data_IF_748342323978
#
_entry.id   IF_748342323978
#
_cell.length_a   1.000
_cell.length_b   1.000
_cell.length_c   1.000
_cell.angle_alpha   90.00
_cell.angle_beta   90.00
_cell.angle_gamma   90.00
#
_symmetry.space_group_name_H-M   'P 1'
#
loop_
_entity.id
_entity.type
_entity.pdbx_description
1 polymer ?
#
# COMPACT_ATOMS: atom_id res chain seq x y z
N UNK A 1 2.63 5.20 19.05
CA UNK A 1 1.81 6.51 18.70
C UNK A 1 1.34 7.50 19.35
N UNK A 2 1.88 8.64 18.75
CA UNK A 2 2.11 10.31 19.62
C UNK A 2 0.69 10.35 20.46
N UNK A 3 0.93 11.58 21.12
CA UNK A 3 -0.45 12.19 21.71
C UNK A 3 -1.56 12.43 21.28
N UNK A 4 -0.54 13.45 20.00
CA UNK A 4 -1.82 13.78 19.11
C UNK A 4 -2.18 13.09 18.25
N UNK A 5 -1.88 11.90 17.72
CA UNK A 5 -2.56 10.72 17.09
C UNK A 5 -3.80 9.95 18.18
N UNK A 6 -3.11 10.06 18.99
CA UNK A 6 -4.18 9.20 20.01
C UNK A 6 -5.59 10.30 20.40
N UNK A 7 -5.14 11.54 20.48
CA UNK A 7 -6.68 12.48 20.45
C UNK A 7 -7.66 12.60 19.49
N UNK A 8 -6.59 12.44 17.75
CA UNK A 8 -7.72 12.32 16.45
C UNK A 8 -8.45 11.13 16.76
N UNK A 9 -7.88 10.06 17.18
CA UNK A 9 -8.65 9.09 16.93
C UNK A 9 -10.01 8.87 18.35
N UNK A 10 -10.05 9.97 19.37
CA UNK A 10 -11.13 9.93 20.51
C UNK A 10 -12.04 11.20 19.91
N UNK A 11 -11.68 11.68 19.00
CA UNK A 11 -12.58 12.72 18.37
C UNK A 11 -13.43 12.37 17.41
N UNK A 12 -12.73 10.96 16.66
CA UNK A 12 -13.57 10.55 15.33
C UNK A 12 -14.45 9.23 15.79
N UNK A 13 -14.66 9.08 17.26
CA UNK A 13 -15.58 7.47 17.59
C UNK A 13 -17.01 8.14 17.53
N UNK A 14 -17.75 6.85 16.94
CA UNK A 14 -18.97 6.69 16.77
C UNK A 14 -19.74 7.65 18.25
N UNK A 15 -19.25 6.67 19.56
CA UNK A 15 -19.49 6.71 21.20
C UNK A 15 -19.63 8.26 21.54
N UNK A 16 -19.34 9.10 20.73
CA UNK A 16 -19.31 10.70 20.80
C UNK A 16 -20.31 11.18 20.59
N UNK A 17 -21.61 10.89 19.65
CA UNK A 17 -22.70 11.12 19.71
C UNK A 17 -23.70 10.36 20.50
N UNK A 18 -23.09 9.75 21.59
CA UNK A 18 -23.84 8.74 22.28
C UNK A 18 -23.81 9.30 23.67
N UNK A 19 -25.27 9.86 23.92
CA UNK A 19 -26.11 10.31 25.57
C UNK A 19 -25.46 8.92 26.43
N UNK A 20 -25.55 8.93 27.31
CA UNK A 20 -25.79 8.20 28.73
C UNK A 20 -26.67 8.66 29.69
N UNK A 21 -28.01 8.04 29.88
CA UNK A 21 -28.79 8.82 31.01
C UNK A 21 -29.20 7.35 31.71
N UNK A 22 -28.94 7.68 33.02
CA UNK A 22 -28.66 7.09 34.24
C UNK A 22 -29.60 7.22 35.43
N UNK A 23 -30.27 8.45 35.19
CA UNK A 23 -31.09 9.28 36.32
C UNK A 23 -32.49 9.52 35.90
N UNK A 24 -33.75 8.72 36.57
CA UNK A 24 -34.98 9.17 36.30
C UNK A 24 -35.49 10.81 36.38
N UNK A 25 -36.34 10.92 36.29
CA UNK A 25 -36.51 13.15 36.33
C UNK A 25 -36.67 12.69 37.98
N UNK A 26 -37.47 11.89 38.69
CA UNK A 26 -37.07 11.87 39.97
C UNK A 26 -35.70 11.82 40.92
N UNK A 27 -35.15 11.85 39.92
CA UNK A 27 -33.34 11.54 41.06
C UNK A 27 -32.99 10.51 41.02
N UNK A 28 -33.74 9.43 40.65
CA UNK A 28 -33.67 7.95 41.04
C UNK A 28 -32.27 7.32 40.48
N UNK A 29 -31.97 6.27 40.68
CA UNK A 29 -31.13 5.73 39.91
C UNK A 29 -31.67 4.58 39.13
N UNK A 30 -31.55 5.04 37.67
CA UNK A 30 -32.21 3.72 36.86
C UNK A 30 -31.13 3.39 35.76
N UNK A 31 -31.91 2.26 35.14
CA UNK A 31 -30.71 1.67 33.80
C UNK A 31 -30.26 2.84 33.18
N UNK A 32 -28.92 2.40 32.41
CA UNK A 32 -28.45 2.99 31.90
C UNK A 32 -28.87 3.36 30.20
N UNK A 33 -29.56 4.36 29.70
CA UNK A 33 -30.06 4.24 28.57
C UNK A 33 -28.82 4.85 27.68
N UNK A 34 -28.69 4.01 26.61
CA UNK A 34 -27.92 5.28 25.39
C UNK A 34 -28.65 5.78 24.19
N UNK A 35 -28.99 6.75 24.33
CA UNK A 35 -29.49 7.25 23.59
C UNK A 35 -28.32 8.22 22.14
N UNK A 36 -28.99 8.78 20.81
CA UNK A 36 -28.31 9.63 20.40
C UNK A 36 -28.35 10.95 20.72
N UNK A 37 -27.47 11.80 20.43
CA UNK A 37 -27.40 13.17 20.79
C UNK A 37 -27.44 14.09 19.79
N UNK A 38 -28.75 14.55 19.77
CA UNK A 38 -29.14 14.71 17.93
C UNK A 38 -28.52 16.57 18.03
N UNK A 39 -28.40 16.73 19.18
CA UNK A 39 -27.94 18.30 19.55
C UNK A 39 -26.43 18.43 18.39
N UNK A 40 -25.54 16.88 19.69
CA UNK A 40 -23.95 17.29 18.81
C UNK A 40 -24.28 16.55 17.36
N UNK A 41 -24.63 16.31 16.99
CA UNK A 41 -25.21 15.71 15.71
C UNK A 41 -25.28 17.12 14.45
N UNK A 42 -26.12 17.35 14.87
CA UNK A 42 -26.70 18.72 14.22
C UNK A 42 -25.58 19.69 14.22
N UNK A 43 -24.87 20.47 15.35
CA UNK A 43 -23.48 20.69 15.29
C UNK A 43 -22.61 20.31 14.46
N UNK A 44 -22.52 19.25 14.31
CA UNK A 44 -21.42 18.31 13.06
C UNK A 44 -21.60 18.33 12.19
N UNK A 45 -22.58 18.04 11.63
CA UNK A 45 -23.31 18.11 10.15
C UNK A 45 -23.25 19.57 9.45
N UNK A 46 -23.40 20.75 10.20
CA UNK A 46 -22.96 21.74 9.26
C UNK A 46 -21.33 21.84 8.72
N UNK A 47 -19.93 21.64 9.50
CA UNK A 47 -19.01 20.81 8.84
C UNK A 47 -18.52 19.75 8.14
N UNK A 48 -20.12 18.56 7.87
CA UNK A 48 -20.10 18.26 6.51
C UNK A 48 -19.32 18.26 5.08
N UNK A 49 -17.97 17.62 4.62
CA UNK A 49 -17.95 17.90 3.63
C UNK A 49 -16.96 19.15 3.50
N UNK A 50 -16.20 19.97 4.67
CA UNK A 50 -15.55 20.92 4.62
C UNK A 50 -14.38 20.01 5.16
N UNK A 51 -12.97 20.67 4.42
CA UNK A 51 -11.68 20.58 4.82
C UNK A 51 -11.10 21.40 4.79
N UNK A 52 -10.13 21.58 5.62
CA UNK A 52 -9.12 22.23 5.92
C UNK A 52 -7.83 22.01 6.23
N UNK A 53 -6.96 22.84 4.89
CA UNK A 53 -5.55 22.63 5.10
C UNK A 53 -4.84 23.71 5.36
N UNK A 54 -4.06 23.26 6.77
CA UNK A 54 -3.40 24.38 6.76
C UNK A 54 -1.91 24.29 6.43
N UNK A 55 -0.96 24.97 5.44
CA UNK A 55 0.18 25.36 4.62
C UNK A 55 1.14 26.82 5.39
N UNK A 56 2.69 26.60 5.48
CA UNK A 56 2.70 27.70 5.90
C UNK A 56 3.58 28.24 4.53
N UNK A 57 3.06 27.96 3.58
CA UNK A 57 3.44 28.16 2.00
C UNK A 57 2.90 29.10 1.43
N UNK A 58 2.85 30.50 2.28
CA UNK A 58 2.23 31.83 2.08
C UNK A 58 1.58 32.29 0.37
N UNK A 59 3.11 32.00 -0.25
CA UNK A 59 3.34 32.95 -1.41
C UNK A 59 3.01 31.25 -2.69
N UNK A 60 2.38 30.71 -2.70
CA UNK A 60 2.17 29.64 -3.74
C UNK A 60 0.40 29.89 -3.90
N UNK A 61 0.17 28.88 -5.03
CA UNK A 61 -1.36 29.30 -5.27
C UNK A 61 -1.83 28.10 -4.62
N UNK A 62 -3.55 28.72 -4.12
CA UNK A 62 -4.39 27.36 -3.46
C UNK A 62 -4.39 26.23 -4.60
N UNK A 63 -3.93 25.99 -5.47
CA UNK A 63 -4.29 25.41 -6.84
C UNK A 63 -3.16 24.41 -6.46
N UNK A 64 -1.68 24.66 -6.10
CA UNK A 64 -0.71 23.88 -5.63
C UNK A 64 -0.68 23.31 -4.63
N UNK A 65 -1.24 24.31 -3.47
CA UNK A 65 -1.34 23.70 -1.74
C UNK A 65 -2.47 22.62 -2.10
N UNK A 66 -3.46 22.63 -2.52
CA UNK A 66 -4.18 21.22 -2.61
C UNK A 66 -3.88 20.47 -3.48
N UNK A 67 -3.30 20.30 -4.51
CA UNK A 67 -2.34 19.31 -5.15
C UNK A 67 -1.70 18.58 -4.31
N UNK A 68 -0.72 19.09 -3.81
CA UNK A 68 0.47 18.86 -2.84
C UNK A 68 -0.20 18.06 -1.57
N UNK A 69 -1.51 18.49 -1.14
CA UNK A 69 -2.34 18.38 -0.25
C UNK A 69 -3.04 16.56 -0.59
N UNK A 70 -3.81 16.62 -1.62
CA UNK A 70 -4.19 15.52 -2.50
C UNK A 70 -3.20 14.49 -2.41
N UNK A 71 -1.90 14.77 -2.90
CA UNK A 71 -0.78 13.82 -3.25
C UNK A 71 -0.09 13.15 -1.78
N UNK A 72 -0.73 13.55 -1.05
CA UNK A 72 -0.27 12.87 0.80
C UNK A 72 -0.47 11.47 1.19
N UNK A 73 -2.09 11.12 0.45
CA UNK A 73 -2.08 9.73 0.03
C UNK A 73 -1.39 9.06 -0.57
N UNK A 74 -0.92 9.01 -0.95
CA UNK A 74 0.57 8.06 -1.82
C UNK A 74 1.50 7.46 -0.67
N UNK A 75 2.26 8.79 0.13
CA UNK A 75 2.60 8.67 0.97
C UNK A 75 2.37 8.01 1.89
N UNK A 76 0.87 7.81 2.44
CA UNK A 76 0.59 7.16 3.37
C UNK A 76 0.28 5.70 2.38
N UNK A 77 -0.20 5.68 1.63
CA UNK A 77 0.16 4.32 1.06
C UNK A 77 1.58 3.45 0.93
N UNK A 78 2.37 4.42 0.34
CA UNK A 78 3.40 3.49 -0.06
C UNK A 78 4.12 2.97 1.85
N UNK A 79 3.94 3.62 2.71
CA UNK A 79 3.67 3.50 3.90
C UNK A 79 3.10 1.80 4.77
N UNK A 80 1.98 1.97 3.82
CA UNK A 80 1.14 1.23 4.49
C UNK A 80 1.73 -0.23 3.54
N UNK A 81 2.13 -0.11 2.04
CA UNK A 81 2.80 -1.22 1.25
C UNK A 81 3.89 -1.81 2.12
N UNK A 82 4.62 -0.89 2.73
CA UNK A 82 6.26 -1.41 3.33
C UNK A 82 5.76 -1.92 4.51
N UNK A 83 4.64 -1.86 5.17
CA UNK A 83 4.30 -2.05 6.69
C UNK A 83 3.58 -3.28 6.28
N UNK A 84 2.81 -3.45 5.72
CA UNK A 84 1.80 -4.93 5.25
C UNK A 84 2.51 -5.80 4.56
N UNK A 85 2.40 -5.19 3.45
CA UNK A 85 3.70 -6.27 2.22
C UNK A 85 4.20 -6.81 2.10
N UNK A 86 4.91 -5.64 2.61
CA UNK A 86 6.91 -6.23 2.89
C UNK A 86 7.39 -6.46 4.05
N UNK A 87 6.38 -6.84 5.05
CA UNK A 87 6.51 -7.31 6.12
C UNK A 87 7.37 -5.89 6.77
N UNK A 88 8.10 -4.65 6.78
CA UNK A 88 9.40 -3.88 7.06
C UNK A 88 8.98 -3.54 8.09
N UNK A 89 7.97 -3.89 9.16
CA UNK A 89 7.99 -3.73 10.73
C UNK A 89 6.87 -4.59 11.15
N UNK A 90 7.68 -5.20 12.05
CA UNK A 90 8.10 -4.80 13.28
C UNK A 90 9.92 -4.90 12.80
N UNK A 91 10.86 -4.82 13.06
CA UNK A 91 12.46 -4.90 12.92
C UNK A 91 13.19 -5.20 14.15
N UNK A 92 13.35 -6.87 13.93
CA UNK A 92 14.06 -7.20 14.85
C UNK A 92 15.53 -7.22 15.18
N UNK A 93 15.83 -6.28 14.67
CA UNK A 93 17.51 -6.36 14.06
C UNK A 93 18.30 -5.22 15.34
N UNK A 94 19.08 -5.48 15.73
CA UNK A 94 19.88 -4.68 16.77
C UNK A 94 20.96 -3.61 16.01
N UNK A 95 21.60 -4.54 14.94
CA UNK A 95 23.29 -3.54 14.52
C UNK A 95 22.20 -2.50 13.47
N UNK A 96 22.71 -1.54 13.92
CA UNK A 96 22.50 -0.16 12.79
C UNK A 96 22.63 -0.18 11.68
N UNK A 97 23.66 -0.86 11.38
CA UNK A 97 23.72 -1.01 9.55
C UNK A 97 23.16 -2.36 8.89
N UNK A 98 22.55 -2.94 9.76
CA UNK A 98 21.46 -4.33 9.14
C UNK A 98 20.57 -3.85 9.41
N UNK A 99 19.41 -2.51 10.17
CA UNK A 99 18.78 -1.75 10.07
C UNK A 99 18.80 -0.93 9.14
N UNK A 100 20.08 -0.10 8.62
CA UNK A 100 20.00 0.73 7.59
C UNK A 100 20.01 -0.04 6.42
N UNK A 101 20.32 -1.15 6.26
CA UNK A 101 20.27 -2.40 4.65
C UNK A 101 19.00 -2.32 5.20
N UNK A 102 18.17 -3.08 5.68
CA UNK A 102 16.78 -3.57 5.93
C UNK A 102 15.59 -2.49 5.19
N UNK A 103 16.22 -1.44 5.54
CA UNK A 103 15.76 -0.04 5.08
C UNK A 103 15.72 0.09 3.60
N UNK A 104 16.68 0.14 3.44
CA UNK A 104 17.09 0.66 2.07
C UNK A 104 16.57 -0.42 1.14
N UNK A 105 16.23 -1.72 1.43
CA UNK A 105 16.04 -3.08 0.55
C UNK A 105 14.76 -2.84 0.67
N UNK A 106 14.12 -2.67 1.83
CA UNK A 106 12.28 -2.40 1.65
C UNK A 106 11.99 -0.92 0.91
N UNK A 107 12.40 -0.25 0.94
CA UNK A 107 12.58 1.19 -0.11
C UNK A 107 12.38 0.78 -1.63
N UNK A 108 14.29 0.22 -2.11
CA UNK A 108 14.09 -0.36 -3.21
C UNK A 108 13.56 -1.54 -3.91
N UNK A 109 12.53 -2.34 -2.90
CA UNK A 109 11.39 -2.95 -3.31
C UNK A 109 10.31 -1.96 -3.17
N UNK A 110 10.27 -1.44 -3.08
CA UNK A 110 9.05 -0.09 -2.95
C UNK A 110 9.13 0.23 -4.49
N UNK A 111 10.29 1.09 -4.76
CA UNK A 111 10.93 1.71 -5.87
C UNK A 111 10.16 0.65 -7.38
N UNK A 112 10.66 -0.46 -6.83
CA UNK A 112 10.35 -1.35 -8.12
C UNK A 112 9.01 -1.86 -7.96
N UNK A 113 8.47 -2.24 -6.97
CA UNK A 113 6.71 -1.98 -6.86
C UNK A 113 5.55 -1.36 -7.52
N UNK A 114 6.15 -0.31 -7.29
CA UNK A 114 5.87 1.54 -7.95
C UNK A 114 6.20 1.31 -9.74
N UNK A 115 7.22 0.93 -10.14
CA UNK A 115 7.73 1.48 -11.37
C UNK A 115 6.68 -0.02 -11.95
N UNK A 116 6.53 -0.95 -11.43
CA UNK A 116 5.81 -2.00 -12.38
C UNK A 116 4.08 -1.65 -11.93
N UNK A 117 3.73 -1.31 -11.30
CA UNK A 117 2.06 -0.85 -10.78
C UNK A 117 1.71 0.61 -12.01
N UNK A 118 2.55 1.12 -11.80
CA UNK A 118 2.31 1.95 -13.25
C UNK A 118 2.88 2.05 -14.70
N UNK A 119 3.39 0.67 -14.68
CA UNK A 119 3.62 0.28 -16.19
C UNK A 119 2.28 -0.89 -16.06
N UNK A 120 1.60 -1.34 -15.69
CA UNK A 120 0.50 -1.76 -15.58
C UNK A 120 -0.57 -1.11 -15.08
N UNK A 121 -0.60 -0.06 -15.33
CA UNK A 121 -1.75 0.82 -15.32
C UNK A 121 -2.31 0.51 -13.86
N UNK A 122 -1.91 0.68 -12.86
CA UNK A 122 -2.45 0.55 -11.22
C UNK A 122 -4.14 -0.53 -11.39
N UNK A 123 -3.69 -1.66 -12.54
CA UNK A 123 -4.70 -2.56 -12.82
C UNK A 123 -4.62 -4.00 -11.45
N UNK A 124 -3.31 -3.82 -10.85
CA UNK A 124 -3.28 -5.24 -10.16
C UNK A 124 -3.23 -4.74 -8.36
N UNK A 125 -3.08 -4.91 -7.78
CA UNK A 125 -3.20 -4.88 -6.17
C UNK A 125 -1.40 -5.16 -6.13
N UNK A 126 -0.86 -4.47 -4.84
CA UNK A 126 -0.13 -5.43 -4.23
C UNK A 126 0.36 -6.65 -3.79
N UNK A 127 -0.51 -7.06 -3.16
CA UNK A 127 -0.68 -8.39 -2.93
C UNK A 127 -1.12 -9.41 -3.93
N UNK A 128 -1.37 -9.34 -4.78
CA UNK A 128 -1.92 -9.55 -6.34
C UNK A 128 -0.51 -9.96 -7.04
N UNK A 129 0.49 -8.97 -6.91
CA UNK A 129 1.57 -8.76 -7.70
C UNK A 129 2.53 -9.38 -7.48
N UNK A 130 2.49 -9.71 -5.91
CA UNK A 130 3.55 -9.95 -5.19
C UNK A 130 3.51 -11.51 -5.07
N UNK A 131 2.29 -12.06 -4.68
CA UNK A 131 1.94 -13.43 -5.03
C UNK A 131 2.59 -14.09 -6.44
N UNK A 132 1.50 -13.43 -7.29
CA UNK A 132 2.08 -13.73 -8.79
C UNK A 132 3.35 -14.00 -9.15
N UNK A 133 4.48 -13.07 -8.48
CA UNK A 133 5.77 -13.12 -8.54
C UNK A 133 6.47 -14.18 -7.59
N UNK A 134 5.91 -14.70 -6.89
CA UNK A 134 6.27 -15.55 -6.10
C UNK A 134 6.35 -16.88 -7.07
N UNK A 135 4.98 -17.23 -7.07
CA UNK A 135 4.64 -17.91 -8.15
C UNK A 135 5.75 -18.37 -9.37
N UNK A 136 5.83 -17.66 -9.84
CA UNK A 136 6.63 -17.82 -11.14
C UNK A 136 7.97 -18.70 -10.65
N UNK A 137 7.74 -20.04 -10.60
CA UNK A 137 8.43 -20.73 -10.36
C UNK A 137 8.89 -21.90 -11.50
N UNK A 138 10.29 -22.30 -11.53
CA UNK A 138 10.72 -23.36 -12.78
C UNK A 138 11.04 -24.24 -12.07
N UNK A 139 11.06 -25.47 -12.97
CA UNK A 139 11.34 -26.78 -12.49
C UNK A 139 13.08 -27.16 -13.66
N UNK A 140 13.87 -27.21 -13.00
CA UNK A 140 15.10 -27.83 -14.14
C UNK A 140 15.07 -29.04 -14.38
N UNK A 141 15.14 -29.23 -15.54
CA UNK A 141 15.50 -30.94 -15.97
C UNK A 141 16.93 -30.47 -16.75
N UNK A 142 17.83 -31.56 -15.66
CA UNK A 142 18.85 -31.95 -16.05
C UNK A 142 19.51 -31.70 -17.75
N UNK A 143 20.15 -30.91 -17.63
CA UNK A 143 21.00 -30.74 -19.24
C UNK A 143 20.12 -30.20 -20.47
N UNK A 144 19.14 -30.37 -20.04
CA UNK A 144 17.82 -29.79 -21.24
C UNK A 144 17.51 -28.61 -21.08
N UNK A 145 16.46 -28.08 -19.56
CA UNK A 145 16.09 -26.69 -19.48
C UNK A 145 14.99 -26.29 -18.42
N UNK A 146 14.38 -26.18 -19.03
CA UNK A 146 13.30 -25.66 -17.45
C UNK A 146 11.92 -25.55 -18.25
N UNK A 147 11.02 -26.40 -17.26
CA UNK A 147 9.32 -26.47 -17.04
C UNK A 147 8.84 -25.23 -16.49
N UNK A 148 8.04 -23.97 -16.35
CA UNK A 148 7.42 -23.59 -15.76
C UNK A 148 6.53 -24.43 -14.87
N UNK A 149 6.32 -23.58 -13.74
CA UNK A 149 5.41 -24.46 -12.72
C UNK A 149 4.23 -23.37 -12.58
N UNK A 150 4.06 -22.53 -13.16
CA UNK A 150 3.07 -21.37 -12.61
C UNK A 150 1.92 -21.57 -13.98
N UNK A 151 0.65 -21.41 -13.42
CA UNK A 151 -0.37 -20.96 -14.40
C UNK A 151 -0.43 -19.64 -15.35
N UNK A 152 -0.78 -20.14 -16.41
CA UNK A 152 -0.81 -18.86 -17.24
C UNK A 152 -2.19 -18.03 -16.75
N UNK A 153 -2.10 -16.66 -15.99
CA UNK A 153 -3.54 -15.73 -15.97
C UNK A 153 -3.10 -14.31 -16.83
N UNK A 154 -4.28 -13.17 -16.31
CA UNK A 154 -4.18 -12.58 -16.88
C UNK A 154 -3.04 -11.47 -16.51
N UNK A 155 -2.63 -11.39 -15.34
CA UNK A 155 -1.48 -10.97 -14.84
C UNK A 155 -0.11 -11.26 -15.22
N UNK A 156 -0.15 -12.60 -15.42
CA UNK A 156 1.65 -12.84 -15.95
C UNK A 156 1.63 -12.73 -17.85
N UNK A 157 0.66 -12.44 -18.52
CA UNK A 157 0.37 -12.01 -19.98
C UNK A 157 0.90 -10.43 -19.75
N UNK A 158 0.21 -9.65 -18.93
CA UNK A 158 0.73 -8.21 -18.71
C UNK A 158 1.81 -8.02 -18.62
N UNK A 159 2.81 -8.87 -17.20
CA UNK A 159 3.84 -9.16 -17.08
C UNK A 159 4.53 -9.72 -17.87
N UNK A 160 4.61 -10.54 -19.07
CA UNK A 160 5.68 -10.58 -19.71
C UNK A 160 5.07 -9.45 -20.89
N UNK A 161 4.48 -9.01 -21.31
CA UNK A 161 4.29 -7.72 -22.38
C UNK A 161 5.37 -6.72 -21.61
N UNK A 162 5.23 -6.57 -20.63
CA UNK A 162 5.88 -5.32 -19.58
C UNK A 162 7.41 -5.80 -20.19
N UNK A 163 7.72 -7.34 -19.71
CA UNK A 163 9.02 -7.29 -20.05
C UNK A 163 9.84 -7.97 -21.38
N UNK A 164 8.96 -7.60 -22.24
CA UNK A 164 8.89 -7.81 -23.71
C UNK A 164 9.54 -9.01 -23.86
N UNK A 165 9.65 -10.35 -22.86
CA UNK A 165 9.48 -11.70 -23.28
C UNK A 165 8.88 -12.58 -22.48
N UNK A 166 8.49 -14.09 -23.00
CA UNK A 166 7.49 -14.92 -22.16
C UNK A 166 8.50 -16.24 -22.27
N UNK A 167 7.86 -16.29 -20.64
CA UNK A 167 8.24 -17.80 -20.32
C UNK A 167 7.77 -19.14 -19.95
N UNK A 168 5.94 -18.58 -20.01
CA UNK A 168 4.86 -19.19 -20.27
C UNK A 168 4.99 -20.40 -21.15
N UNK A 169 6.36 -21.07 -21.56
CA UNK A 169 5.96 -22.26 -22.52
C UNK A 169 5.77 -23.41 -21.67
N UNK A 170 5.55 -24.85 -22.24
CA UNK A 170 5.71 -25.90 -21.50
C UNK A 170 6.67 -26.29 -21.45
N UNK A 171 8.15 -25.66 -22.23
CA UNK A 171 9.51 -25.87 -22.52
C UNK A 171 10.07 -25.21 -22.91
N UNK A 172 11.31 -24.72 -21.93
CA UNK A 172 12.31 -23.42 -22.01
C UNK A 172 13.53 -24.13 -22.41
N UNK A 173 14.56 -24.34 -23.69
CA UNK A 173 15.61 -24.66 -23.63
C UNK A 173 16.40 -23.78 -22.53
N UNK A 174 17.55 -23.63 -21.98
CA UNK A 174 18.80 -23.42 -21.64
C UNK A 174 19.24 -22.23 -23.33
N UNK A 175 19.24 -22.47 -23.90
CA UNK A 175 19.52 -21.51 -25.29
C UNK A 175 18.71 -20.18 -25.27
N UNK A 176 17.76 -20.30 -24.98
CA UNK A 176 16.30 -19.75 -24.61
C UNK A 176 16.30 -18.39 -23.70
N UNK A 177 17.06 -19.59 -22.40
CA UNK A 177 17.19 -18.78 -21.11
C UNK A 177 18.11 -17.60 -21.66
N UNK A 178 19.70 -18.14 -21.89
CA UNK A 178 20.54 -17.71 -22.18
C UNK A 178 19.97 -15.80 -22.88
N UNK A 179 19.28 -16.14 -24.05
CA UNK A 179 18.93 -15.42 -25.00
C UNK A 179 17.78 -13.95 -24.35
N UNK A 180 17.25 -14.75 -23.39
CA UNK A 180 16.37 -13.84 -22.61
C UNK A 180 17.28 -12.80 -21.66
N UNK A 181 18.78 -13.34 -20.51
CA UNK A 181 19.05 -12.89 -20.47
C UNK A 181 20.01 -11.55 -20.49
N UNK A 182 20.40 -12.26 -22.06
CA UNK A 182 21.12 -11.15 -22.94
C UNK A 182 20.03 -9.77 -23.55
N UNK A 183 19.00 -10.29 -23.98
CA UNK A 183 17.90 -9.11 -23.98
C UNK A 183 17.87 -8.04 -22.64
N UNK A 184 17.92 -8.47 -21.47
CA UNK A 184 17.44 -7.95 -20.24
C UNK A 184 18.45 -6.97 -19.78
N UNK A 185 20.39 -7.72 -19.96
CA UNK A 185 21.28 -7.03 -19.94
C UNK A 185 21.51 -5.50 -20.97
N UNK A 186 21.13 -6.00 -22.00
CA UNK A 186 21.49 -5.28 -23.27
C UNK A 186 20.07 -4.11 -23.17
N UNK A 187 18.94 -4.11 -22.78
CA UNK A 187 17.95 -3.15 -22.07
C UNK A 187 18.11 -2.12 -21.27
N UNK A 188 19.34 -2.65 -20.46
CA UNK A 188 19.88 -2.01 -19.42
C UNK A 188 21.33 -0.86 -19.58
N UNK A 189 21.61 -1.11 -20.75
CA UNK A 189 23.06 -0.26 -21.65
C UNK A 189 22.70 0.91 -21.87
N UNK A 190 21.04 0.77 -22.08
CA UNK A 190 20.07 1.91 -22.68
C UNK A 190 19.21 3.12 -21.78
N UNK A 191 19.66 2.84 -20.40
CA UNK A 191 19.14 3.61 -19.25
C UNK A 191 20.06 4.01 -18.72
#
# INVERSE_FOLDING_TARGET
RSRRQRQMCIRDRPARFIGIMAVTKEGEAADVKHCLDENKISEEVQYDRLYAVCTDLLDDEVGNILKVSESRWQIEECFRIMKTDFSASPVYLQDENQINAHSLICFLALMIYRFLEKKLNSKYTCEELLDTLKEINFAEIQEQGFIPLYKRETITDDLHEICGFRTDYQFISKSKIRNIQKKVREKNKLL
#
